data_IF_909333565577
#
_entry.id   IF_909333565577
#
_cell.length_a   1.000
_cell.length_b   1.000
_cell.length_c   1.000
_cell.angle_alpha   90.00
_cell.angle_beta   90.00
_cell.angle_gamma   90.00
#
_symmetry.space_group_name_H-M   'P 1'
#
loop_
_entity.id
_entity.type
_entity.pdbx_description
1 polymer ?
#
# COMPACT_ATOMS: atom_id res chain seq x y z
N UNK A 1 2.17 -6.43 6.70
CA UNK A 1 2.85 -4.96 6.51
C UNK A 1 2.41 -4.75 5.69
N UNK A 2 1.69 -2.95 5.56
CA UNK A 2 0.91 -2.73 4.42
C UNK A 2 1.81 -1.34 4.65
N UNK A 3 1.78 -0.44 3.44
CA UNK A 3 2.00 0.92 3.09
C UNK A 3 1.08 1.53 3.04
N UNK A 4 1.00 2.12 4.25
CA UNK A 4 -0.53 2.91 4.23
C UNK A 4 -1.32 4.14 3.21
N UNK A 5 -0.05 4.62 2.29
CA UNK A 5 -0.68 4.98 1.10
C UNK A 5 1.30 5.66 0.84
N UNK A 6 1.66 4.33 0.26
CA UNK A 6 2.98 4.15 -0.56
C UNK A 6 3.19 5.12 -1.57
N UNK A 7 2.52 5.45 -2.96
CA UNK A 7 2.59 5.85 -3.76
C UNK A 7 2.11 7.79 -3.93
N UNK A 8 1.38 8.27 -3.15
CA UNK A 8 1.21 9.35 -2.19
C UNK A 8 2.31 9.93 -1.59
N UNK A 9 3.34 8.87 -0.75
CA UNK A 9 3.79 9.50 -0.24
C UNK A 9 5.10 9.53 -1.04
N UNK A 10 5.46 8.44 -1.92
CA UNK A 10 6.48 8.66 -3.24
C UNK A 10 6.36 10.11 -3.96
N UNK A 11 5.14 10.26 -3.85
CA UNK A 11 4.81 11.47 -4.82
C UNK A 11 5.05 12.98 -3.99
N UNK A 12 4.66 12.80 -2.83
CA UNK A 12 5.23 13.81 -1.93
C UNK A 12 6.55 14.21 -2.13
N UNK A 13 7.34 12.82 -0.98
CA UNK A 13 8.62 13.27 -1.17
C UNK A 13 9.48 13.08 -1.64
N UNK A 14 9.42 12.57 -3.19
CA UNK A 14 10.27 12.92 -4.13
C UNK A 14 10.25 13.46 -5.25
N UNK A 15 9.34 14.75 -4.96
CA UNK A 15 8.86 15.44 -5.84
C UNK A 15 8.11 15.24 -6.96
N UNK A 16 7.45 14.27 -7.42
CA UNK A 16 6.71 13.64 -8.81
C UNK A 16 5.57 14.81 -8.92
N UNK A 17 5.86 15.07 -10.34
CA UNK A 17 4.55 15.52 -10.98
C UNK A 17 5.39 15.92 -12.20
N UNK A 18 4.42 16.25 -13.57
CA UNK A 18 4.64 16.06 -14.79
C UNK A 18 6.10 17.41 -15.51
N UNK A 19 5.57 18.35 -14.76
CA UNK A 19 7.05 19.39 -14.90
C UNK A 19 8.12 18.78 -13.73
N UNK A 20 7.81 17.95 -13.18
CA UNK A 20 9.40 17.69 -12.39
C UNK A 20 10.10 17.21 -12.75
N UNK A 21 9.36 15.48 -13.38
CA UNK A 21 10.64 14.56 -13.45
C UNK A 21 10.74 15.00 -15.08
N UNK A 22 12.13 14.68 -15.32
CA UNK A 22 12.82 14.85 -16.67
C UNK A 22 12.76 16.49 -16.50
N UNK A 23 12.76 17.44 -15.71
CA UNK A 23 13.31 18.67 -15.96
C UNK A 23 14.29 19.03 -17.20
N UNK A 24 14.34 20.56 -17.15
CA UNK A 24 15.35 20.95 -18.74
C UNK A 24 16.58 21.17 -17.33
N UNK A 25 16.93 21.34 -16.19
CA UNK A 25 18.03 21.48 -15.66
C UNK A 25 18.80 20.46 -15.12
N UNK A 26 20.22 21.12 -15.90
CA UNK A 26 21.18 19.91 -16.30
C UNK A 26 21.75 19.23 -14.71
N UNK A 27 21.36 20.00 -13.59
CA UNK A 27 22.62 19.97 -12.20
C UNK A 27 21.24 18.88 -11.60
N UNK A 28 19.67 18.69 -12.34
CA UNK A 28 18.89 17.65 -11.67
C UNK A 28 18.69 16.74 -12.15
N UNK A 29 19.38 16.47 -13.26
CA UNK A 29 20.07 14.84 -13.95
C UNK A 29 20.63 14.21 -13.03
N UNK A 30 21.64 14.51 -11.80
CA UNK A 30 22.07 13.80 -10.80
C UNK A 30 21.01 13.33 -9.84
N UNK A 31 19.65 13.90 -9.59
CA UNK A 31 18.61 13.08 -8.71
C UNK A 31 18.46 12.41 -9.64
N UNK A 32 18.28 11.56 -9.53
CA UNK A 32 18.38 10.20 -10.25
C UNK A 32 17.10 8.94 -9.41
N UNK A 33 16.14 8.22 -10.69
CA UNK A 33 15.19 7.59 -9.87
C UNK A 33 15.83 6.34 -10.21
N UNK A 34 16.03 5.50 -8.61
CA UNK A 34 16.48 3.89 -8.51
C UNK A 34 15.53 3.42 -9.96
N UNK A 35 16.55 2.28 -10.44
CA UNK A 35 15.82 1.69 -11.48
C UNK A 35 15.17 2.16 -12.59
N UNK A 36 15.30 3.45 -12.59
CA UNK A 36 14.72 3.94 -14.19
C UNK A 36 15.58 5.24 -14.38
N UNK A 37 15.30 5.08 -15.99
CA UNK A 37 16.08 6.37 -16.64
C UNK A 37 15.90 8.15 -15.88
N UNK A 38 15.35 8.26 -15.17
CA UNK A 38 14.62 9.69 -14.85
C UNK A 38 14.90 10.33 -13.53
N UNK A 39 14.84 11.44 -13.93
CA UNK A 39 15.42 12.10 -12.33
C UNK A 39 14.67 13.12 -12.23
N UNK A 40 14.41 14.09 -11.35
CA UNK A 40 13.86 14.98 -10.72
C UNK A 40 13.93 16.65 -10.03
N UNK A 41 13.64 16.96 -10.37
CA UNK A 41 13.54 18.50 -9.91
C UNK A 41 13.85 18.78 -8.56
N UNK A 42 15.15 19.49 -8.61
CA UNK A 42 15.49 19.93 -6.96
C UNK A 42 15.13 21.46 -6.75
N UNK A 43 14.88 21.92 -7.70
CA UNK A 43 14.79 23.65 -7.86
C UNK A 43 13.14 23.80 -7.55
N UNK A 44 12.04 23.65 -7.75
CA UNK A 44 11.01 23.72 -7.98
C UNK A 44 9.90 22.77 -7.63
N UNK A 45 8.96 22.76 -6.48
CA UNK A 45 7.89 22.34 -6.24
C UNK A 45 7.06 21.53 -7.37
N UNK A 46 6.61 20.16 -7.71
CA UNK A 46 5.34 20.26 -9.00
C UNK A 46 4.07 20.11 -8.07
N UNK A 47 3.40 20.71 -8.99
CA UNK A 47 2.08 20.83 -8.37
C UNK A 47 1.22 19.77 -8.18
N UNK A 48 1.74 18.89 -9.11
CA UNK A 48 0.71 16.76 -8.76
C UNK A 48 1.45 16.43 -7.17
N UNK A 49 2.62 16.72 -7.09
CA UNK A 49 3.20 16.54 -5.52
C UNK A 49 3.10 17.47 -4.21
N UNK A 50 2.36 18.80 -4.39
CA UNK A 50 2.39 19.37 -3.46
C UNK A 50 0.52 19.23 -3.15
N UNK A 51 -0.27 18.66 -4.38
CA UNK A 51 -1.70 18.74 -3.95
C UNK A 51 -2.06 17.08 -3.62
N UNK A 52 -1.39 16.06 -4.11
CA UNK A 52 -1.24 15.06 -3.36
C UNK A 52 -0.52 15.19 -1.82
N UNK A 53 0.55 15.72 -2.04
CA UNK A 53 1.19 15.60 -0.52
C UNK A 53 -0.29 16.21 0.48
N UNK A 54 -0.38 17.65 -0.08
CA UNK A 54 -1.67 18.38 1.20
C UNK A 54 -3.16 17.02 1.35
N UNK A 55 -3.14 16.38 0.43
CA UNK A 55 -4.20 16.06 0.41
C UNK A 55 -3.89 14.30 1.42
N UNK A 56 -2.81 13.92 0.74
CA UNK A 56 -2.70 13.04 1.68
C UNK A 56 -2.42 13.15 3.45
N UNK A 57 -2.14 14.32 3.73
CA UNK A 57 -1.64 15.10 4.98
C UNK A 57 -2.87 15.21 6.04
N UNK A 58 -3.79 16.02 5.19
CA UNK A 58 -5.10 16.06 5.77
C UNK A 58 -5.87 14.58 5.85
N UNK A 59 -5.50 13.18 5.03
CA UNK A 59 -6.11 12.50 5.70
C UNK A 59 -5.36 11.78 6.71
N UNK A 60 -4.21 11.57 6.64
CA UNK A 60 -3.28 10.89 7.69
C UNK A 60 -3.43 11.47 8.85
N UNK A 61 -2.80 13.24 9.14
CA UNK A 61 -3.05 13.83 10.16
C UNK A 61 -4.30 14.23 10.92
N UNK A 62 -4.88 14.27 9.87
CA UNK A 62 -6.40 14.97 10.74
C UNK A 62 -7.41 13.90 10.39
N UNK A 63 -8.05 13.20 9.39
CA UNK A 63 -9.20 12.88 9.42
C UNK A 63 -9.18 11.36 10.10
N UNK A 64 -8.06 10.87 9.70
CA UNK A 64 -7.55 9.18 10.13
C UNK A 64 -7.18 9.46 11.59
N UNK A 65 -6.51 10.32 12.27
CA UNK A 65 -6.65 10.50 13.59
C UNK A 65 -8.06 10.79 14.27
N UNK A 66 -8.42 11.49 13.58
CA UNK A 66 -10.07 12.22 14.56
C UNK A 66 -10.97 11.34 14.45
N UNK A 67 -10.79 10.93 13.25
CA UNK A 67 -11.88 9.42 13.33
C UNK A 67 -11.89 8.28 14.58
N UNK A 68 -10.87 8.77 14.89
CA UNK A 68 -10.31 7.47 16.11
C UNK A 68 -10.63 8.29 17.57
N UNK A 69 -10.93 9.30 17.60
CA UNK A 69 -11.26 10.03 18.35
C UNK A 69 -12.17 9.72 19.49
N UNK A 70 -12.70 9.19 20.87
CA UNK A 70 -12.96 8.80 21.77
C UNK A 70 -14.18 10.26 22.15
N UNK A 71 -13.64 11.30 21.92
CA UNK A 71 -14.74 12.58 22.40
C UNK A 71 -15.91 13.04 21.16
N UNK A 72 -15.74 12.39 20.21
CA UNK A 72 -16.30 12.49 19.26
C UNK A 72 -18.11 11.77 19.35
N UNK A 73 -19.14 12.90 18.62
CA UNK A 73 -20.41 11.79 18.47
C UNK A 73 -20.35 10.96 17.79
N UNK A 74 -21.37 9.64 17.14
CA UNK A 74 -21.52 8.82 16.00
C UNK A 74 -21.68 9.35 15.32
N UNK A 75 -22.39 10.72 14.82
CA UNK A 75 -22.44 11.16 13.71
C UNK A 75 -21.06 11.97 13.17
N UNK A 76 -20.62 12.47 13.87
CA UNK A 76 -19.08 12.98 13.63
C UNK A 76 -18.24 11.61 13.35
N UNK A 77 -18.09 11.13 13.86
CA UNK A 77 -17.12 9.71 13.78
C UNK A 77 -17.50 9.09 12.75
N UNK A 78 -18.78 9.55 11.75
CA UNK A 78 -18.95 8.48 10.64
C UNK A 78 -18.90 9.53 9.65
N UNK A 79 -19.10 10.73 10.07
CA UNK A 79 -18.42 11.52 8.76
C UNK A 79 -17.15 12.00 8.58
N UNK A 80 -16.26 11.96 9.04
CA UNK A 80 -14.85 12.16 9.39
C UNK A 80 -14.28 10.61 8.81
N UNK A 81 -14.70 9.19 9.14
CA UNK A 81 -14.45 8.12 8.74
C UNK A 81 -14.90 8.19 7.33
N UNK A 82 -16.13 8.99 6.56
CA UNK A 82 -16.64 8.76 5.04
C UNK A 82 -15.35 9.47 4.47
N UNK A 83 -15.30 11.69 4.99
CA UNK A 83 -14.39 11.94 4.30
C UNK A 83 -12.61 11.38 4.46
N UNK A 84 -12.19 10.63 4.85
CA UNK A 84 -11.16 9.91 5.44
C UNK A 84 -10.93 8.94 4.15
N UNK A 85 -12.12 8.73 3.88
CA UNK A 85 -12.14 7.22 2.93
C UNK A 85 -12.47 7.97 1.39
N UNK A 86 -13.17 8.66 1.24
CA UNK A 86 -13.15 9.37 0.16
C UNK A 86 -11.36 10.31 0.04
N UNK A 87 -10.97 10.72 0.37
CA UNK A 87 -9.57 10.60 0.07
C UNK A 87 -8.88 9.81 0.17
N UNK A 88 -8.90 8.69 0.66
CA UNK A 88 -8.13 7.13 -0.09
C UNK A 88 -8.28 7.10 -0.91
N UNK A 89 -9.18 6.92 -1.64
CA UNK A 89 -9.88 6.63 -3.00
C UNK A 89 -9.14 7.40 -3.82
N UNK A 90 -9.04 8.68 -4.03
CA UNK A 90 -8.67 9.67 -4.37
C UNK A 90 -6.62 10.05 -4.42
N UNK A 91 -6.42 9.58 -3.63
CA UNK A 91 -4.93 9.30 -3.11
C UNK A 91 -4.42 7.81 -3.84
N UNK A 92 -5.51 6.70 -3.56
CA UNK A 92 -5.13 5.69 -4.64
C UNK A 92 -5.04 5.72 -6.24
N UNK A 93 -5.72 6.37 -6.53
CA UNK A 93 -6.01 6.78 -8.09
C UNK A 93 -4.75 7.65 -8.37
N UNK A 94 -4.25 8.53 -7.65
CA UNK A 94 -3.25 9.42 -8.08
C UNK A 94 -2.20 9.36 -9.16
N UNK A 95 -1.77 8.09 -8.80
CA UNK A 95 -0.25 7.74 -9.78
C UNK A 95 -0.97 6.72 -10.46
N UNK A 96 -2.21 6.26 -11.23
CA UNK A 96 -2.71 6.09 -12.20
C UNK A 96 -3.78 6.91 -13.21
N UNK A 97 -3.76 8.08 -12.92
CA UNK A 97 -4.37 8.71 -13.72
C UNK A 97 -3.27 9.31 -14.49
N UNK A 98 -1.99 9.75 -13.89
CA UNK A 98 -0.91 10.06 -14.38
C UNK A 98 -0.77 9.60 -15.56
N UNK A 99 -0.48 8.44 -15.33
CA UNK A 99 -0.45 7.60 -16.49
C UNK A 99 -1.46 6.82 -17.77
N UNK A 100 -2.67 7.34 -17.41
CA UNK A 100 -4.14 7.73 -18.51
C UNK A 100 -3.90 8.94 -19.55
N UNK A 101 -3.87 8.55 -21.04
CA UNK A 101 -3.29 9.60 -21.53
C UNK A 101 -4.71 10.58 -21.69
N UNK A 102 -6.03 9.99 -20.99
CA UNK A 102 -6.93 11.03 -21.11
C UNK A 102 -7.00 12.20 -20.48
N UNK A 103 -6.04 12.26 -18.90
CA UNK A 103 -6.05 13.15 -18.42
C UNK A 103 -5.14 14.50 -18.89
N UNK A 104 -5.34 15.03 -18.12
CA UNK A 104 -4.78 16.91 -19.15
C UNK A 104 -3.60 16.62 -18.32
N UNK A 105 -2.96 16.01 -17.10
CA UNK A 105 -1.60 16.29 -16.79
C UNK A 105 -0.63 14.90 -17.16
N UNK A 106 -1.53 14.32 -18.41
CA UNK A 106 -0.83 13.35 -18.10
C UNK A 106 0.47 13.08 -18.50
N UNK A 107 1.35 12.16 -17.81
CA UNK A 107 2.84 12.15 -18.19
C UNK A 107 3.33 10.78 -17.64
N UNK A 108 3.38 9.72 -18.69
CA UNK A 108 3.84 8.28 -18.18
C UNK A 108 5.09 8.23 -18.00
N UNK A 109 6.07 8.95 -17.69
CA UNK A 109 7.19 9.04 -17.33
C UNK A 109 7.12 9.32 -15.58
N UNK A 110 6.22 9.99 -15.44
CA UNK A 110 5.92 10.64 -13.77
C UNK A 110 5.38 9.86 -13.33
N UNK A 111 4.22 8.53 -13.82
CA UNK A 111 3.74 7.02 -13.81
C UNK A 111 4.94 5.93 -12.98
N UNK A 112 5.90 5.93 -14.36
CA UNK A 112 6.89 4.73 -14.49
C UNK A 112 7.90 5.10 -13.39
N UNK A 113 8.46 6.78 -13.09
CA UNK A 113 8.87 6.74 -11.75
C UNK A 113 8.12 6.53 -10.30
N UNK A 114 7.17 6.76 -10.54
CA UNK A 114 6.06 6.30 -8.96
C UNK A 114 6.37 5.05 -8.96
N UNK A 115 6.51 3.97 -10.19
CA UNK A 115 6.23 2.65 -9.57
C UNK A 115 7.29 2.20 -9.86
N UNK A 116 8.71 2.79 -10.48
CA UNK A 116 10.15 2.45 -10.20
C UNK A 116 10.52 2.80 -8.83
N UNK A 117 9.85 3.59 -7.84
CA UNK A 117 10.65 3.98 -6.35
C UNK A 117 9.79 2.79 -5.66
N UNK A 118 8.56 3.09 -5.77
CA UNK A 118 7.71 2.06 -5.25
C UNK A 118 8.17 0.11 -4.90
N UNK A 119 8.75 -0.30 -5.93
CA UNK A 119 9.27 -1.44 -6.39
C UNK A 119 10.24 -1.35 -5.68
N UNK A 120 11.37 -0.29 -5.84
CA UNK A 120 12.76 -0.14 -5.21
C UNK A 120 12.67 -0.25 -3.53
N UNK A 121 11.68 0.87 -3.03
CA UNK A 121 11.29 0.55 -1.40
C UNK A 121 11.08 -0.36 -1.13
N UNK A 122 9.88 -1.44 -1.85
CA UNK A 122 9.40 -2.45 -1.40
C UNK A 122 10.46 -3.73 -1.18
N UNK A 123 11.71 -3.65 -2.06
CA UNK A 123 12.88 -4.62 -2.34
C UNK A 123 13.59 -4.22 -1.00
N UNK A 124 13.86 -2.81 -0.93
CA UNK A 124 14.54 -2.80 0.01
C UNK A 124 14.36 -2.68 1.26
N UNK A 125 12.85 -2.74 1.71
CA UNK A 125 11.96 -3.30 2.80
C UNK A 125 12.14 -4.78 3.09
N UNK A 126 12.38 -5.61 1.80
CA UNK A 126 12.22 -6.98 2.29
C UNK A 126 13.99 -7.07 2.68
N UNK A 127 14.78 -6.73 1.93
CA UNK A 127 16.03 -6.81 2.64
C UNK A 127 16.15 -6.53 4.19
N UNK A 128 15.62 -5.95 4.22
CA UNK A 128 16.15 -5.04 5.80
C UNK A 128 14.87 -6.14 6.79
N UNK A 129 13.91 -6.80 6.29
CA UNK A 129 12.94 -7.90 6.68
C UNK A 129 14.18 -8.83 6.77
N UNK A 130 15.05 -9.18 5.57
CA UNK A 130 15.88 -10.79 5.84
C UNK A 130 17.09 -10.29 6.72
N UNK A 131 17.55 -8.93 6.90
CA UNK A 131 18.78 -8.76 7.90
C UNK A 131 18.28 -8.53 9.43
N UNK A 132 16.91 -8.51 9.56
CA UNK A 132 16.48 -8.38 11.21
C UNK A 132 16.08 -9.60 11.36
N UNK A 133 16.42 -10.58 10.37
CA UNK A 133 16.11 -12.10 10.56
C UNK A 133 14.50 -12.55 10.38
N UNK A 134 13.87 -11.57 9.79
CA UNK A 134 12.65 -11.73 9.56
C UNK A 134 12.53 -12.30 8.13
N UNK A 135 11.44 -13.66 8.40
CA UNK A 135 11.51 -14.56 6.68
C UNK A 135 10.50 -13.51 6.08
N UNK A 136 10.20 -12.83 5.03
CA UNK A 136 9.00 -12.49 4.12
C UNK A 136 8.24 -13.90 3.29
N UNK A 137 7.53 -14.18 3.40
CA UNK A 137 6.68 -15.26 2.73
C UNK A 137 6.03 -14.60 1.31
N UNK A 138 5.05 -13.24 0.96
CA UNK A 138 4.92 -12.85 -0.12
C UNK A 138 4.98 -11.41 -0.28
N UNK A 139 4.95 -10.80 -1.44
CA UNK A 139 5.17 -9.18 -1.35
C UNK A 139 4.25 -8.95 -2.42
N UNK A 140 3.31 -8.31 -2.52
CA UNK A 140 2.31 -7.02 -3.57
C UNK A 140 2.63 -5.42 -3.44
N UNK A 141 2.33 -5.07 -4.66
CA UNK A 141 2.36 -3.71 -5.04
C UNK A 141 2.89 -2.42 -3.95
N UNK A 142 2.29 -2.89 -2.60
CA UNK A 142 2.68 -1.74 -1.70
C UNK A 142 2.46 -2.79 0.00
N UNK A 143 2.24 -4.39 -0.15
CA UNK A 143 2.45 -4.48 1.18
C UNK A 143 3.26 -6.41 1.36
N UNK A 144 3.24 -6.78 2.75
CA UNK A 144 4.36 -7.73 2.75
C UNK A 144 3.72 -8.25 3.43
N UNK A 145 4.29 -9.85 3.37
CA UNK A 145 3.89 -11.11 4.17
C UNK A 145 4.73 -11.44 5.49
N UNK A 146 5.06 -11.45 6.31
CA UNK A 146 6.19 -12.08 6.72
C UNK A 146 5.69 -12.63 8.28
N UNK A 147 6.53 -14.27 8.27
CA UNK A 147 6.01 -14.85 8.93
C UNK A 147 6.92 -14.61 10.63
N UNK A 148 6.04 -14.91 11.70
CA UNK A 148 6.05 -14.40 12.48
C UNK A 148 7.46 -13.87 13.60
N UNK A 149 7.14 -12.66 12.91
CA UNK A 149 7.86 -11.16 13.31
C UNK A 149 8.04 -11.32 14.88
N UNK A 150 9.03 -10.63 15.53
CA UNK A 150 8.55 -10.03 16.77
C UNK A 150 8.77 -8.60 16.89
N UNK A 151 7.90 -8.22 17.91
CA UNK A 151 7.39 -6.75 17.94
C UNK A 151 8.78 -5.39 17.47
N UNK A 152 9.83 -6.07 18.09
CA UNK A 152 11.27 -5.18 18.45
C UNK A 152 11.93 -5.03 16.71
N UNK A 153 11.42 -6.51 16.36
CA UNK A 153 11.67 -6.54 14.62
C UNK A 153 11.09 -6.13 14.04
N UNK A 154 9.85 -5.84 14.07
CA UNK A 154 8.66 -5.22 13.14
C UNK A 154 8.81 -3.32 13.30
N UNK A 155 9.34 -3.29 15.01
CA UNK A 155 9.45 -1.88 15.01
C UNK A 155 10.79 -1.37 14.43
N UNK A 156 11.85 -2.14 14.50
CA UNK A 156 12.93 -2.11 13.58
C UNK A 156 12.78 -1.34 11.74
N UNK A 157 12.16 -2.53 11.70
CA UNK A 157 11.80 -2.43 9.52
C UNK A 157 11.19 -1.06 9.86
N UNK A 158 9.58 -0.85 10.77
CA UNK A 158 9.01 0.37 10.30
C UNK A 158 10.02 1.66 10.12
N UNK A 159 10.61 1.69 11.57
CA UNK A 159 11.11 2.87 11.68
C UNK A 159 12.55 3.28 10.49
N UNK A 160 13.08 2.32 10.12
CA UNK A 160 14.01 2.59 8.74
C UNK A 160 13.35 3.10 7.76
N UNK A 161 11.93 2.08 7.40
CA UNK A 161 11.29 2.36 5.90
C UNK A 161 10.98 4.25 6.21
N UNK A 162 10.31 4.48 7.12
CA UNK A 162 10.28 5.77 7.44
C UNK A 162 11.52 6.71 7.25
N UNK A 163 12.44 6.31 7.88
CA UNK A 163 13.89 7.03 8.13
C UNK A 163 14.43 7.34 6.64
N UNK A 164 14.46 5.82 5.61
CA UNK A 164 15.10 5.89 4.64
C UNK A 164 14.42 6.10 3.45
N UNK A 165 12.97 6.31 3.22
CA UNK A 165 12.19 6.73 2.12
C UNK A 165 11.09 7.19 2.66
N UNK A 166 10.76 7.72 3.99
CA UNK A 166 9.85 9.16 4.04
C UNK A 166 8.47 8.17 4.24
N UNK A 167 8.34 6.87 4.05
CA UNK A 167 6.87 6.10 3.67
C UNK A 167 6.54 5.73 5.29
N UNK A 168 5.40 5.31 5.00
CA UNK A 168 4.72 4.95 6.31
C UNK A 168 4.35 3.29 6.36
N UNK A 169 4.83 2.19 7.31
CA UNK A 169 4.90 1.10 7.03
C UNK A 169 3.96 0.43 8.09
N UNK A 170 2.35 -0.18 8.14
CA UNK A 170 2.18 0.07 9.72
C UNK A 170 2.04 -1.82 8.93
N UNK A 171 1.36 -2.59 10.66
CA UNK A 171 1.26 -3.53 10.65
C UNK A 171 -0.34 -3.80 10.42
N UNK A 172 -0.97 -4.15 9.42
CA UNK A 172 -2.25 -4.01 8.50
C UNK A 172 -3.17 -4.84 9.01
N UNK A 173 -2.45 -6.25 9.21
CA UNK A 173 -3.27 -7.59 9.67
C UNK A 173 -2.38 -8.83 10.57
N UNK A 174 -2.84 -9.31 11.50
CA UNK A 174 -2.05 -10.73 11.94
C UNK A 174 -3.31 -12.07 11.62
N UNK A 175 -2.70 -12.64 11.01
CA UNK A 175 -3.24 -13.82 10.64
C UNK A 175 -2.70 -15.33 11.43
N UNK A 176 -3.42 -15.93 11.46
CA UNK A 176 -2.97 -17.41 12.01
C UNK A 176 -2.69 -18.70 11.34
N UNK A 177 -3.46 -18.35 10.31
CA UNK A 177 -2.52 -18.77 8.93
C UNK A 177 -2.50 -18.07 7.42
N UNK A 178 -2.12 -18.25 6.18
CA UNK A 178 -2.28 -17.85 5.23
C UNK A 178 -1.98 -18.83 4.17
N UNK A 179 -2.63 -19.33 3.18
CA UNK A 179 -2.67 -20.21 2.01
C UNK A 179 -2.25 -18.64 0.87
N UNK A 180 -1.00 -19.19 0.59
CA UNK A 180 -0.51 -18.44 -0.58
C UNK A 180 -0.86 -19.22 -1.80
N UNK A 181 -0.97 -19.01 -3.24
CA UNK A 181 -0.83 -19.33 -4.55
C UNK A 181 0.26 -18.75 -5.42
N UNK A 182 0.73 -19.09 -6.05
CA UNK A 182 1.96 -18.85 -7.66
C UNK A 182 1.13 -17.74 -7.93
N UNK A 183 -0.25 -17.15 -7.89
CA UNK A 183 -0.60 -15.85 -8.80
C UNK A 183 -0.44 -15.00 -7.58
N UNK A 184 -0.18 -13.99 -8.61
CA UNK A 184 -0.57 -12.47 -7.61
C UNK A 184 -1.69 -12.35 -7.11
N UNK A 185 -1.91 -11.51 -6.32
CA UNK A 185 -3.25 -11.13 -5.22
C UNK A 185 -3.92 -12.65 -4.99
N UNK A 186 -3.51 -13.41 -5.06
CA UNK A 186 -4.44 -14.63 -4.78
C UNK A 186 -4.17 -15.41 -3.86
N UNK A 187 -4.94 -15.38 -2.61
CA UNK A 187 -4.23 -16.19 -1.00
C UNK A 187 -6.01 -15.98 -0.61
N UNK A 188 -5.63 -16.90 -0.02
CA UNK A 188 -6.37 -17.05 1.33
C UNK A 188 -5.73 -16.85 2.85
N UNK A 189 -6.57 -15.88 3.56
CA UNK A 189 -6.09 -15.51 5.63
C UNK A 189 -6.53 -15.61 6.19
N UNK A 190 -6.87 -16.58 7.24
CA UNK A 190 -7.97 -16.26 8.15
C UNK A 190 -6.83 -15.79 9.73
N UNK A 191 -7.72 -14.50 9.94
CA UNK A 191 -7.38 -13.83 11.05
C UNK A 191 -7.14 -14.79 12.70
N UNK A 192 -6.49 -14.08 13.05
CA UNK A 192 -6.69 -14.42 14.95
C UNK A 192 -8.25 -14.89 15.15
N UNK A 193 -8.91 -13.52 15.05
CA UNK A 193 -10.39 -13.70 15.52
C UNK A 193 -11.27 -14.67 14.73
N UNK A 194 -10.56 -15.20 13.73
CA UNK A 194 -11.33 -16.39 12.81
C UNK A 194 -11.95 -15.99 11.27
N UNK A 195 -12.04 -14.50 10.95
CA UNK A 195 -12.49 -13.96 10.16
C UNK A 195 -11.16 -14.08 8.99
N UNK A 196 -12.00 -14.87 7.54
CA UNK A 196 -11.69 -15.19 6.69
C UNK A 196 -11.69 -14.14 5.70
N UNK A 197 -9.91 -13.64 5.41
CA UNK A 197 -9.92 -12.68 4.15
C UNK A 197 -9.23 -13.55 2.77
N UNK A 198 -10.26 -13.40 1.82
CA UNK A 198 -10.14 -13.25 0.02
C UNK A 198 -9.55 -12.99 -0.98
N UNK A 199 -8.57 -12.89 -1.57
CA UNK A 199 -8.57 -11.81 -2.71
C UNK A 199 -8.29 -13.03 -3.96
N UNK A 200 -8.83 -12.38 -5.29
CA UNK A 200 -8.44 -12.90 -6.05
C UNK A 200 -8.98 -14.31 -6.46
N UNK A 201 -9.49 -15.15 -5.59
CA UNK A 201 -9.78 -16.42 -5.37
C UNK A 201 -11.39 -16.27 -6.52
N UNK A 202 -11.26 -17.69 -6.98
CA UNK A 202 -12.58 -17.70 -8.23
C UNK A 202 -13.95 -17.38 -7.53
N UNK A 203 -14.24 -18.18 -6.56
CA UNK A 203 -15.55 -18.09 -6.38
C UNK A 203 -16.09 -17.03 -5.47
N UNK A 204 -15.81 -15.43 -5.14
CA UNK A 204 -15.85 -15.03 -5.18
C UNK A 204 -16.38 -13.63 -5.94
N UNK A 205 -16.11 -13.66 -7.83
CA UNK A 205 -16.02 -13.36 -8.48
C UNK A 205 -17.63 -13.50 -8.77
N UNK A 206 -18.39 -12.07 -9.55
CA UNK A 206 -19.54 -11.75 -9.98
C UNK A 206 -20.39 -12.79 -10.79
N UNK A 207 -18.99 -13.61 -11.81
CA UNK A 207 -19.69 -14.33 -12.69
C UNK A 207 -19.78 -15.45 -12.60
N UNK A 208 -19.42 -16.28 -11.19
CA UNK A 208 -19.78 -17.48 -10.79
C UNK A 208 -20.76 -17.72 -10.31
N UNK A 209 -20.73 -19.18 -11.18
CA UNK A 209 -22.31 -19.76 -10.88
C UNK A 209 -22.40 -20.02 -9.27
N UNK A 210 -23.79 -19.70 -9.01
CA UNK A 210 -24.52 -19.91 -7.69
C UNK A 210 -23.86 -20.86 -6.76
N UNK A 211 -23.93 -22.30 -7.18
CA UNK A 211 -23.68 -23.46 -6.50
C UNK A 211 -22.17 -22.97 -6.42
N UNK A 212 -21.25 -23.12 -7.06
CA UNK A 212 -20.07 -22.61 -6.72
C UNK A 212 -19.76 -22.05 -6.01
N UNK A 213 -20.74 -20.78 -5.97
CA UNK A 213 -20.21 -19.57 -4.76
C UNK A 213 -20.63 -20.31 -3.57
N UNK A 214 -21.74 -21.04 -3.21
CA UNK A 214 -22.35 -21.57 -2.05
C UNK A 214 -20.92 -22.75 -1.24
N UNK A 215 -20.83 -23.18 -2.18
CA UNK A 215 -19.68 -24.55 -1.90
C UNK A 215 -18.60 -23.60 -1.43
N UNK A 216 -18.35 -22.45 -1.69
CA UNK A 216 -17.34 -22.13 -1.56
C UNK A 216 -16.93 -21.46 -0.30
N UNK A 217 -17.85 -20.58 -0.24
CA UNK A 217 -18.31 -19.85 1.31
C UNK A 217 -18.47 -21.00 2.06
N UNK A 218 -19.26 -22.01 2.22
CA UNK A 218 -18.78 -23.62 2.75
C UNK A 218 -17.68 -24.15 3.15
N UNK A 219 -16.85 -23.82 2.28
CA UNK A 219 -15.28 -24.01 2.88
C UNK A 219 -14.40 -22.99 3.46
N UNK A 220 -14.90 -22.31 3.33
CA UNK A 220 -14.24 -20.78 3.88
C UNK A 220 -15.11 -20.91 5.35
N UNK A 221 -15.98 -21.04 4.99
CA UNK A 221 -16.37 -21.73 6.83
C UNK A 221 -15.76 -22.54 7.94
N UNK A 222 -15.24 -23.43 7.35
CA UNK A 222 -14.86 -24.80 7.77
C UNK A 222 -13.45 -24.64 7.48
N UNK A 223 -12.50 -23.94 6.64
CA UNK A 223 -11.28 -23.27 7.02
C UNK A 223 -11.06 -22.58 7.70
N UNK A 224 -12.17 -21.22 8.02
CA UNK A 224 -11.83 -20.63 9.16
C UNK A 224 -11.38 -20.85 10.63
N UNK A 225 -12.02 -22.42 10.52
CA UNK A 225 -12.04 -22.88 12.48
C UNK A 225 -10.83 -23.81 12.52
N UNK A 226 -9.91 -24.06 11.47
CA UNK A 226 -8.65 -24.56 10.93
C UNK A 226 -7.52 -23.90 12.28
N UNK A 227 -6.83 -24.42 13.17
CA UNK A 227 -6.28 -23.72 14.29
C UNK A 227 -4.66 -24.39 13.97
N UNK A 228 -4.10 -25.29 13.38
CA UNK A 228 -3.07 -25.69 13.18
C UNK A 228 -2.87 -26.72 12.09
N UNK A 229 -1.93 -27.09 11.77
CA UNK A 229 -1.61 -28.32 10.38
C UNK A 229 -1.95 -29.07 10.39
N UNK A 230 -2.32 -30.12 11.34
CA UNK A 230 -2.92 -31.15 11.85
C UNK A 230 -4.64 -31.29 11.46
N UNK A 231 -5.06 -30.46 11.38
CA UNK A 231 -6.59 -29.96 11.25
C UNK A 231 -6.76 -29.57 9.85
N UNK A 232 -5.95 -28.75 9.10
CA UNK A 232 -5.39 -28.48 7.74
C UNK A 232 -5.50 -29.91 6.46
#
# INVERSE_FOLDING_TARGET
MDFASLYPSIIKVRNISYETVRCPHDECKKNTIPQSSHWVCTRKNGMTSLLIGSLRDLRVNYYKSLSKSETLTEDQRQQYTVVSQALKVILNASYGVMGAEIFPLYFLPAADATTAIGRHIILETIKKCEEAGIQVLYGDTDSLFVKNPTSEQIQKVIVEAKKSFGVDLEVDKEYRYVVLSTRKKNYLGVTKSGNVDVKGLTGKKSHTPPFIKTLFYELLEILSKVQNIDEF
#
